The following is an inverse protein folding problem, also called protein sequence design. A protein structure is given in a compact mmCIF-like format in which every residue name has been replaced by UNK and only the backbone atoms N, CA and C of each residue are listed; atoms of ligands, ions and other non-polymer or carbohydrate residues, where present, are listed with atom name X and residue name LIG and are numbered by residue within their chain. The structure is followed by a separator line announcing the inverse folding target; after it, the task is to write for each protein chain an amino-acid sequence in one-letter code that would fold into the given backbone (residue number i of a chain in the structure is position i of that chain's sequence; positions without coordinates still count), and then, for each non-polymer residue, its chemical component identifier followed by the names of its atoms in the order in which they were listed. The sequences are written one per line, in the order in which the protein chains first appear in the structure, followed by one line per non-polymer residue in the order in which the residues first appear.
data_IF_305188811641
#
_entry.id   IF_305188811641
#
_cell.length_a   1.000
_cell.length_b   1.000
_cell.length_c   1.000
_cell.angle_alpha   90.00
_cell.angle_beta   90.00
_cell.angle_gamma   90.00
#
_symmetry.space_group_name_H-M   'P 1'
#
loop_
_entity.id
_entity.type
_entity.pdbx_description
1 polymer ?
#
# COMPACT_ATOMS: atom_id res chain seq x y z
N UNK A 1 -18.03 10.60 -7.09
CA UNK A 1 -17.66 10.64 -5.63
C UNK A 1 -17.10 11.49 -5.07
N UNK A 2 -17.06 11.63 -3.94
CA UNK A 2 -15.99 12.83 -3.56
C UNK A 2 -15.28 12.24 -2.64
N UNK A 3 -13.73 12.34 -2.91
CA UNK A 3 -12.72 12.00 -2.81
C UNK A 3 -12.00 12.71 -1.36
N UNK A 4 -11.76 12.11 0.23
CA UNK A 4 -11.59 12.99 1.26
C UNK A 4 -10.09 12.47 1.55
N UNK A 5 -8.62 13.01 1.32
CA UNK A 5 -7.48 12.92 1.58
C UNK A 5 -7.22 13.45 2.76
N UNK A 6 -6.96 12.54 3.78
CA UNK A 6 -7.09 12.98 5.41
C UNK A 6 -5.40 12.30 5.69
N UNK A 7 -5.29 12.73 7.08
CA UNK A 7 -4.33 11.98 7.98
C UNK A 7 -4.44 12.27 9.20
N UNK A 8 -4.29 11.23 10.00
CA UNK A 8 -5.21 10.86 10.87
C UNK A 8 -3.36 10.78 11.98
N UNK A 9 -3.36 11.22 13.21
CA UNK A 9 -2.53 11.34 14.17
C UNK A 9 -2.78 10.16 15.44
N UNK A 10 -1.92 9.62 15.24
CA UNK A 10 -2.09 7.92 16.63
C UNK A 10 -1.70 8.61 17.69
N UNK A 11 -1.16 9.60 18.31
CA UNK A 11 -0.61 10.26 19.33
C UNK A 11 -1.70 10.95 20.05
N UNK A 12 -2.31 11.89 19.46
CA UNK A 12 -3.53 12.97 19.93
C UNK A 12 -4.96 12.73 19.18
N UNK A 13 -5.01 11.78 18.66
CA UNK A 13 -6.38 11.13 17.96
C UNK A 13 -6.91 11.89 17.03
N UNK A 14 -6.16 13.10 16.59
CA UNK A 14 -6.81 13.92 15.95
C UNK A 14 -6.59 13.42 14.17
N UNK A 15 -7.73 13.79 13.26
CA UNK A 15 -7.99 13.97 11.85
C UNK A 15 -7.88 15.27 11.21
N UNK A 16 -6.93 15.37 10.84
CA UNK A 16 -7.49 16.62 9.58
C UNK A 16 -7.44 15.84 8.30
N UNK A 17 -8.31 17.22 7.91
CA UNK A 17 -8.67 17.32 6.04
C UNK A 17 -7.19 17.62 5.47
N UNK A 18 -6.56 17.27 4.25
CA UNK A 18 -5.11 17.73 3.41
C UNK A 18 -6.28 18.38 2.09
N UNK A 19 -7.26 17.69 1.33
CA UNK A 19 -7.41 17.94 0.20
C UNK A 19 -8.94 17.12 -0.21
N UNK A 20 -9.87 18.16 -0.61
CA UNK A 20 -11.04 17.40 -0.86
C UNK A 20 -11.00 17.72 -2.50
N UNK A 21 -11.65 16.39 -3.39
CA UNK A 21 -12.03 16.76 -4.65
C UNK A 21 -13.06 15.39 -5.33
N UNK A 22 -13.70 16.31 -6.10
CA UNK A 22 -14.80 15.83 -6.84
C UNK A 22 -14.17 14.13 -7.93
N UNK A 23 -13.28 13.93 -8.16
CA UNK A 23 -12.12 13.12 -8.69
C UNK A 23 -11.60 11.96 -7.70
N UNK A 24 -11.95 11.40 -8.54
CA UNK A 24 -11.92 10.11 -7.78
C UNK A 24 -10.32 9.73 -7.69
N UNK A 25 -9.68 9.98 -6.04
CA UNK A 25 -7.68 10.01 -5.88
C UNK A 25 -8.11 8.95 -4.96
N UNK A 26 -6.88 8.43 -4.72
CA UNK A 26 -6.52 7.19 -4.08
C UNK A 26 -5.02 7.23 -3.49
N UNK A 27 -4.62 6.14 -2.65
CA UNK A 27 -3.56 5.36 -2.16
C UNK A 27 -2.46 6.44 -1.78
N UNK A 28 -2.43 7.07 -0.57
CA UNK A 28 -1.54 8.32 -0.48
C UNK A 28 -0.43 7.68 -0.10
N UNK A 29 0.82 7.74 -0.10
CA UNK A 29 2.36 8.08 0.36
C UNK A 29 2.71 9.32 1.07
N UNK A 30 3.12 9.12 1.87
CA UNK A 30 4.26 10.26 2.57
C UNK A 30 6.02 10.21 2.00
N UNK A 31 5.95 11.61 1.70
CA UNK A 31 7.34 11.71 1.43
C UNK A 31 8.45 11.49 2.57
N UNK A 32 9.30 11.27 2.01
CA UNK A 32 10.31 10.71 3.28
C UNK A 32 11.12 12.27 3.90
N UNK A 33 10.83 13.07 3.23
CA UNK A 33 11.03 14.41 4.02
C UNK A 33 9.53 14.83 5.13
N UNK A 34 8.30 14.12 4.83
CA UNK A 34 7.24 14.72 5.23
C UNK A 34 6.47 16.10 4.76
N UNK A 35 7.26 16.29 3.26
CA UNK A 35 6.47 17.83 2.91
C UNK A 35 5.34 17.38 2.50
N UNK A 36 4.78 16.29 1.78
CA UNK A 36 4.02 16.01 0.79
C UNK A 36 3.80 14.67 0.65
N UNK A 37 1.92 14.74 0.02
CA UNK A 37 1.69 12.90 -0.59
C UNK A 37 1.93 12.72 -1.37
N UNK A 38 2.06 11.41 -2.03
CA UNK A 38 1.79 10.99 -3.38
C UNK A 38 0.68 10.45 -3.48
N UNK A 39 -0.16 10.49 -4.31
CA UNK A 39 -1.42 9.85 -4.79
C UNK A 39 -2.13 9.92 -6.14
N UNK A 40 -2.95 8.46 -6.44
CA UNK A 40 -2.82 8.50 -7.64
C UNK A 40 -4.34 8.61 -8.07
N UNK A 41 -4.68 8.73 -9.37
CA UNK A 41 -6.19 9.31 -9.99
C UNK A 41 -6.30 9.05 -11.56
N UNK A 42 -7.12 8.36 -12.10
CA UNK A 42 -7.50 8.59 -13.52
C UNK A 42 -6.15 7.62 -14.10
N UNK A 43 -5.48 6.73 -13.64
CA UNK A 43 -4.13 6.56 -14.24
C UNK A 43 -2.72 7.14 -13.89
N UNK A 44 -2.85 8.04 -13.27
CA UNK A 44 -2.04 9.12 -13.17
C UNK A 44 -1.52 9.23 -11.80
N UNK A 45 -0.38 9.48 -11.22
CA UNK A 45 -0.06 10.38 -9.80
C UNK A 45 0.50 11.96 -10.11
N UNK A 46 0.44 11.90 -8.63
CA UNK A 46 0.22 13.41 -8.14
C UNK A 46 0.53 13.80 -6.67
N UNK A 47 1.75 14.81 -6.95
CA UNK A 47 1.88 15.37 -5.55
C UNK A 47 1.05 16.15 -4.77
N UNK A 48 0.83 16.34 -3.49
CA UNK A 48 0.15 16.98 -3.02
C UNK A 48 0.96 17.59 -1.70
N UNK A 49 1.08 18.70 -2.37
CA UNK A 49 1.78 19.44 -0.86
C UNK A 49 1.11 19.73 0.47
N UNK A 50 1.68 19.71 1.49
CA UNK A 50 1.17 19.87 3.27
C UNK A 50 1.23 20.61 3.02
N UNK A 51 1.74 22.06 2.61
CA UNK A 51 1.26 23.40 3.47
C UNK A 51 0.69 24.00 2.48
N UNK A 52 -0.31 23.27 1.63
CA UNK A 52 -1.75 24.42 1.36
C UNK A 52 -1.63 24.11 -0.33
N UNK A 53 -0.89 23.70 -0.65
CA UNK A 53 -0.34 23.75 -2.32
C UNK A 53 -1.50 22.93 -3.26
N UNK A 54 -1.49 23.06 -4.55
CA UNK A 54 -2.78 21.86 -5.22
C UNK A 54 -2.21 21.05 -5.97
N UNK A 55 -2.30 19.97 -5.80
CA UNK A 55 -2.19 18.20 -6.81
C UNK A 55 -1.17 18.96 -7.71
N UNK A 56 0.00 17.93 -7.82
CA UNK A 56 0.86 18.53 -9.18
C UNK A 56 1.15 17.65 -9.68
N UNK A 57 0.54 17.29 -10.81
CA UNK A 57 1.02 15.67 -11.67
C UNK A 57 2.33 15.57 -11.74
N UNK A 58 2.78 14.34 -11.41
CA UNK A 58 3.92 13.50 -11.74
C UNK A 58 4.22 13.09 -13.42
N UNK A 59 4.90 13.57 -13.70
CA UNK A 59 5.71 12.91 -15.22
C UNK A 59 6.16 11.48 -14.65
N UNK A 60 5.32 10.58 -15.55
CA UNK A 60 5.44 9.17 -15.77
C UNK A 60 5.77 8.37 -16.69
N UNK A 61 6.39 9.48 -18.07
CA UNK A 61 6.48 9.05 -19.27
C UNK A 61 4.89 8.53 -19.73
N UNK A 62 5.21 7.40 -20.61
CA UNK A 62 4.30 6.43 -20.97
C UNK A 62 3.54 5.76 -19.78
N UNK A 63 3.70 6.19 -19.01
CA UNK A 63 3.19 5.10 -18.03
C UNK A 63 1.48 5.88 -17.58
N UNK A 64 0.54 5.62 -18.27
CA UNK A 64 -0.59 6.72 -17.76
C UNK A 64 -1.60 5.87 -17.86
N UNK A 65 -1.83 4.81 -16.95
CA UNK A 65 -2.66 3.88 -16.69
C UNK A 65 -1.94 2.88 -15.57
N UNK A 66 -1.89 3.70 -14.67
CA UNK A 66 -1.31 3.27 -13.01
C UNK A 66 -2.50 2.74 -12.38
N UNK A 67 -2.47 2.09 -11.66
CA UNK A 67 -2.85 1.67 -10.58
C UNK A 67 -2.70 2.19 -9.28
N UNK A 68 -3.48 1.79 -7.48
CA UNK A 68 -3.16 1.90 -6.88
C UNK A 68 -1.95 1.61 -5.78
N UNK A 69 -1.56 1.21 -6.97
CA UNK A 69 0.13 -0.06 -6.14
C UNK A 69 1.48 0.77 -6.44
N UNK A 70 1.42 1.60 -5.55
CA UNK A 70 3.01 2.84 -5.87
C UNK A 70 3.34 3.32 -4.57
N UNK A 71 4.74 3.71 -4.79
CA UNK A 71 5.58 4.51 -3.54
C UNK A 71 6.87 4.77 -3.64
N UNK A 72 7.34 4.98 -2.47
CA UNK A 72 8.54 6.00 -2.83
C UNK A 72 9.44 4.88 -2.19
N UNK A 73 10.84 5.26 -2.75
CA UNK A 73 12.00 4.96 -1.59
C UNK A 73 12.75 4.84 -0.52
N UNK A 74 13.11 4.40 -0.10
CA UNK A 74 13.71 4.92 1.67
C UNK A 74 14.62 5.94 1.45
N UNK A 75 14.82 6.09 0.55
CA UNK A 75 15.91 7.52 0.41
C UNK A 75 15.22 8.89 -0.55
N UNK A 76 14.08 8.31 -0.79
CA UNK A 76 13.16 9.44 -1.49
C UNK A 76 13.56 9.93 -3.02
N UNK A 77 14.39 9.28 -3.85
CA UNK A 77 14.75 9.05 -5.03
C UNK A 77 14.74 8.40 -6.25
N UNK A 78 13.41 8.04 -6.06
CA UNK A 78 12.50 6.97 -6.74
C UNK A 78 11.41 6.46 -6.25
N UNK A 79 10.28 6.68 -7.32
CA UNK A 79 9.12 6.47 -7.32
C UNK A 79 8.85 4.84 -7.47
N UNK A 80 8.25 3.74 -7.21
CA UNK A 80 7.66 2.62 -8.06
C UNK A 80 6.45 2.79 -8.72
N UNK A 81 6.32 2.20 -9.30
CA UNK A 81 4.83 2.71 -10.11
C UNK A 81 4.19 1.21 -10.74
N UNK A 82 3.08 0.92 -10.42
CA UNK A 82 2.41 -0.47 -11.57
C UNK A 82 1.70 -0.17 -12.20
N UNK A 83 2.06 -0.09 -13.57
CA UNK A 83 0.97 -0.17 -15.02
C UNK A 83 1.16 -0.75 -15.62
N UNK A 84 -0.30 -0.54 -16.81
CA UNK A 84 -0.72 -1.75 -17.76
C UNK A 84 -0.56 -0.40 -19.34
N UNK A 85 -0.06 0.03 -19.63
CA UNK A 85 0.28 0.67 -20.80
C UNK A 85 0.84 -0.24 -21.65
N UNK A 86 1.92 -1.04 -21.08
CA UNK A 86 3.23 -1.70 -22.56
C UNK A 86 2.30 -2.94 -22.48
N UNK A 87 1.60 -3.57 -21.56
CA UNK A 87 1.47 -4.96 -21.61
C UNK A 87 -0.25 -5.45 -21.44
N UNK A 88 -0.86 -4.28 -21.55
CA UNK A 88 -2.20 -4.42 -20.56
C UNK A 88 -2.79 -5.12 -19.69
N UNK A 89 -1.49 -5.44 -18.81
CA UNK A 89 -1.58 -6.02 -17.35
C UNK A 89 -0.73 -5.56 -16.73
N UNK A 90 -0.56 -5.35 -14.79
CA UNK A 90 -0.41 -4.77 -14.05
C UNK A 90 1.40 -5.01 -13.76
N UNK A 91 2.57 -4.54 -14.31
CA UNK A 91 4.00 -4.41 -14.31
C UNK A 91 4.46 -3.52 -13.93
N UNK A 92 5.82 -3.87 -12.70
CA UNK A 92 6.30 -2.97 -12.15
C UNK A 92 7.55 -1.73 -12.79
N UNK A 93 7.46 -0.33 -12.58
CA UNK A 93 8.38 0.11 -13.18
C UNK A 93 9.43 0.71 -11.96
N UNK A 94 10.27 1.49 -12.26
CA UNK A 94 10.71 2.41 -11.24
C UNK A 94 11.32 3.89 -12.10
N UNK A 95 11.14 5.16 -11.49
CA UNK A 95 11.28 6.29 -12.44
C UNK A 95 11.81 6.84 -11.22
N UNK A 96 12.49 8.11 -11.53
CA UNK A 96 13.33 9.40 -10.65
C UNK A 96 11.93 10.02 -9.95
N UNK A 97 12.00 10.03 -8.03
CA UNK A 97 10.90 10.74 -7.33
C UNK A 97 10.47 12.10 -8.11
N UNK A 98 11.43 13.21 -8.78
CA UNK A 98 11.00 14.21 -9.61
C UNK A 98 10.16 13.95 -10.77
N UNK A 99 10.34 12.93 -11.72
CA UNK A 99 9.54 12.44 -12.53
C UNK A 99 10.75 11.98 -13.74
N UNK A 100 9.74 11.32 -14.84
CA UNK A 100 10.86 11.17 -16.04
C UNK A 100 10.47 9.28 -16.42
N UNK A 101 11.22 8.96 -17.06
CA UNK A 101 10.92 7.86 -18.01
C UNK A 101 11.05 6.26 -17.03
N UNK A 102 9.69 5.44 -16.84
CA UNK A 102 9.30 4.53 -16.07
C UNK A 102 10.93 2.90 -16.65
N UNK A 103 11.48 2.24 -15.89
CA UNK A 103 12.13 1.05 -16.31
C UNK A 103 11.95 0.48 -15.59
N UNK A 104 11.75 -0.77 -16.54
CA UNK A 104 10.25 -1.99 -16.18
C UNK A 104 11.41 -2.64 -14.98
N UNK A 105 11.27 -3.21 -13.92
CA UNK A 105 11.43 -4.05 -12.89
C UNK A 105 11.07 -5.21 -13.13
N UNK A 106 9.52 -5.74 -13.31
CA UNK A 106 9.59 -7.11 -13.00
C UNK A 106 8.99 -7.79 -14.82
N UNK A 107 9.87 -8.92 -14.75
CA UNK A 107 9.42 -9.37 -16.20
C UNK A 107 8.28 -10.19 -16.12
N UNK A 108 7.62 -10.78 -14.63
CA UNK A 108 6.48 -11.67 -15.31
C UNK A 108 5.64 -10.91 -14.65
N UNK A 109 4.44 -10.95 -15.05
CA UNK A 109 3.08 -10.54 -14.56
C UNK A 109 1.85 -11.02 -14.81
N UNK A 110 0.66 -10.55 -14.12
CA UNK A 110 0.98 -9.49 -13.73
C UNK A 110 1.69 -9.43 -12.09
N UNK A 111 1.86 -8.05 -12.25
CA UNK A 111 2.90 -7.87 -10.33
C UNK A 111 2.23 -6.06 -10.39
N UNK A 112 2.04 -6.73 -9.07
CA UNK A 112 1.47 -5.54 -7.88
C UNK A 112 2.76 -4.51 -6.95
N UNK A 113 2.93 -3.44 -6.71
CA UNK A 113 3.99 -2.92 -6.25
C UNK A 113 3.63 -2.72 -4.69
N UNK A 114 3.99 -3.66 -3.59
CA UNK A 114 3.41 -2.93 -2.07
C UNK A 114 4.36 -2.56 -1.22
N UNK A 115 5.69 -2.69 -1.17
CA UNK A 115 7.03 -2.13 -0.30
C UNK A 115 7.95 -2.50 -0.89
N UNK A 116 8.97 -1.86 -0.15
CA UNK A 116 10.42 -1.33 -0.20
C UNK A 116 10.76 -2.06 0.66
N UNK A 117 11.91 -2.52 0.74
CA UNK A 117 12.92 -2.94 1.87
C UNK A 117 13.57 -1.98 2.54
N UNK A 118 13.85 -1.81 3.98
CA UNK A 118 14.12 -0.80 4.46
C UNK A 118 15.34 -0.15 3.93
N UNK A 119 16.46 -0.78 3.41
CA UNK A 119 17.85 -0.49 3.06
C UNK A 119 17.70 -0.50 1.28
N UNK A 120 16.33 0.01 0.96
CA UNK A 120 16.33 0.52 -0.32
C UNK A 120 16.68 -1.01 -1.20
N UNK A 121 17.16 -2.20 -1.59
CA UNK A 121 17.72 -2.64 -1.82
C UNK A 121 16.56 -3.83 -2.82
N UNK A 122 15.31 -3.86 -2.06
CA UNK A 122 14.35 -5.00 -3.37
C UNK A 122 13.00 -4.37 -3.02
N UNK A 123 12.71 -4.82 -3.84
CA UNK A 123 10.63 -4.71 -3.75
C UNK A 123 9.67 -5.63 -3.38
N UNK A 124 9.22 -5.72 -2.70
CA UNK A 124 7.77 -7.05 -2.41
C UNK A 124 6.49 -6.88 -3.22
N UNK A 125 5.97 -7.38 -3.54
CA UNK A 125 4.89 -7.48 -4.36
C UNK A 125 4.08 -8.63 -4.47
N UNK A 126 2.64 -8.11 -5.26
CA UNK A 126 1.83 -9.38 -5.10
C UNK A 126 1.78 -9.66 -6.70
N UNK A 127 2.36 -10.61 -6.79
CA UNK A 127 2.29 -11.86 -8.29
C UNK A 127 1.40 -12.63 -8.80
N UNK A 128 0.66 -12.57 -9.94
CA UNK A 128 -0.10 -13.27 -9.87
C UNK A 128 0.55 -14.19 -11.17
N UNK A 129 0.62 -16.02 -11.35
CA UNK A 129 1.07 -16.50 -11.55
C UNK A 129 0.28 -18.05 -11.75
N UNK A 130 -0.58 -18.41 -13.19
CA UNK A 130 -1.49 -19.31 -13.15
C UNK A 130 -2.44 -19.27 -12.21
N UNK A 131 -2.89 -17.64 -12.15
CA UNK A 131 -4.51 -17.74 -11.16
C UNK A 131 -3.76 -17.70 -9.25
N UNK A 132 -2.99 -18.09 -9.09
CA UNK A 132 -1.71 -18.16 -7.87
C UNK A 132 -1.60 -17.09 -7.72
N UNK A 133 -1.89 -16.34 -6.46
CA UNK A 133 -1.78 -15.16 -5.96
C UNK A 133 -0.55 -15.25 -4.49
N UNK A 134 0.92 -14.94 -4.95
CA UNK A 134 1.75 -14.88 -4.35
C UNK A 134 2.54 -14.04 -4.12
N UNK A 135 3.31 -14.00 -2.53
CA UNK A 135 4.12 -12.92 -2.71
C UNK A 135 5.65 -13.22 -2.96
N UNK A 136 6.10 -12.21 -3.65
CA UNK A 136 7.31 -12.25 -4.25
C UNK A 136 7.94 -11.15 -3.49
N UNK A 137 9.69 -11.05 -4.10
CA UNK A 137 10.59 -10.20 -3.94
C UNK A 137 11.36 -10.37 -5.12
N UNK A 138 12.34 -8.71 -5.41
CA UNK A 138 13.19 -8.52 -6.47
C UNK A 138 13.90 -7.33 -6.53
N UNK A 139 15.29 -7.63 -6.47
CA UNK A 139 16.34 -6.62 -6.34
C UNK A 139 15.98 -5.60 -7.22
N UNK A 140 15.72 -3.92 -6.96
CA UNK A 140 15.44 -2.99 -7.55
C UNK A 140 16.38 -2.64 -9.00
N UNK A 141 17.74 -3.01 -9.08
CA UNK A 141 18.70 -3.81 -10.37
C UNK A 141 17.31 -4.41 -11.34
N UNK A 142 16.75 -4.82 -10.72
CA UNK A 142 15.90 -5.88 -11.54
C UNK A 142 16.53 -7.22 -11.60
N UNK A 143 15.90 -8.22 -12.14
CA UNK A 143 16.78 -9.70 -12.04
C UNK A 143 15.97 -10.92 -11.97
N UNK A 144 16.36 -11.79 -11.29
CA UNK A 144 15.78 -12.46 -10.69
C UNK A 144 14.25 -12.92 -9.47
N UNK A 145 13.40 -13.16 -9.84
CA UNK A 145 12.10 -12.82 -8.40
C UNK A 145 12.32 -14.09 -7.47
N UNK A 146 11.98 -13.87 -6.53
CA UNK A 146 12.20 -14.45 -5.15
C UNK A 146 10.61 -14.78 -4.82
N UNK A 147 10.08 -15.97 -5.00
CA UNK A 147 8.41 -16.69 -4.61
C UNK A 147 8.63 -16.69 -3.06
N UNK A 148 7.84 -16.11 -2.20
CA UNK A 148 7.81 -16.44 -0.56
C UNK A 148 6.68 -16.94 -0.21
N UNK A 149 5.55 -17.21 -0.79
CA UNK A 149 4.17 -17.96 -0.73
C UNK A 149 4.25 -18.76 -1.93
N UNK A 150 3.10 -19.87 -1.69
CA UNK A 150 3.36 -21.28 -2.87
C UNK A 150 1.92 -21.32 -2.83
N UNK A 151 0.80 -20.72 -2.81
CA UNK A 151 -0.47 -20.69 -3.29
C UNK A 151 -1.18 -21.17 -2.08
N UNK A 152 -0.61 -20.81 -0.81
CA UNK A 152 -1.87 -21.08 0.40
C UNK A 152 -2.76 -20.25 0.25
N UNK A 153 -4.00 -20.05 -0.15
CA UNK A 153 -4.80 -19.29 -0.34
C UNK A 153 -4.54 -18.05 -1.74
N UNK A 154 -4.78 -16.43 -1.42
CA UNK A 154 -4.69 -15.57 -2.51
C UNK A 154 -3.55 -15.25 -1.12
N UNK A 155 -2.61 -14.31 -1.65
CA UNK A 155 -1.96 -13.27 -0.49
C UNK A 155 -1.41 -12.14 -1.04
N UNK A 156 -1.69 -11.26 -0.65
CA UNK A 156 -1.40 -9.84 -1.49
C UNK A 156 -1.05 -8.80 -0.56
N UNK A 157 -0.88 -7.69 -0.92
CA UNK A 157 -0.57 -6.09 -0.38
C UNK A 157 0.76 -6.69 1.04
N UNK A 158 1.90 -7.35 0.32
CA UNK A 158 3.07 -7.52 1.19
C UNK A 158 3.82 -5.97 1.47
N UNK A 159 4.19 -5.68 2.92
CA UNK A 159 4.82 -4.49 3.50
C UNK A 159 5.85 -4.72 4.33
N UNK A 160 6.80 -4.34 4.48
CA UNK A 160 7.95 -4.46 4.76
C UNK A 160 8.05 -3.94 6.33
N UNK A 161 8.50 -4.52 7.25
CA UNK A 161 9.03 -4.41 9.04
C UNK A 161 9.70 -3.21 8.93
N UNK A 162 9.96 -2.13 9.60
CA UNK A 162 11.28 -1.19 9.68
C UNK A 162 12.54 -1.66 9.81
N UNK A 163 12.70 -2.73 10.32
CA UNK A 163 13.67 -3.05 10.66
C UNK A 163 14.41 -4.43 9.55
N UNK A 164 13.30 -4.59 8.66
CA UNK A 164 13.48 -5.54 7.76
C UNK A 164 13.66 -7.64 7.75
N UNK A 165 13.07 -7.38 8.81
CA UNK A 165 13.06 -8.65 9.58
C UNK A 165 11.98 -9.18 8.93
N UNK A 166 10.44 -8.87 8.54
CA UNK A 166 9.68 -9.58 8.14
C UNK A 166 8.85 -8.39 7.18
N UNK A 167 7.83 -9.75 6.37
CA UNK A 167 7.11 -9.25 5.29
C UNK A 167 5.86 -9.19 5.77
N UNK A 168 5.06 -8.11 6.12
CA UNK A 168 3.66 -8.36 6.64
C UNK A 168 2.66 -8.51 5.29
N UNK A 169 1.31 -9.04 5.18
CA UNK A 169 0.65 -9.60 3.94
C UNK A 169 -0.58 -9.81 4.52
N UNK A 170 -1.52 -10.05 3.78
CA UNK A 170 -2.60 -10.75 3.67
C UNK A 170 -3.06 -11.67 3.24
N UNK A 171 -3.60 -13.33 4.00
CA UNK A 171 -3.66 -14.40 3.10
C UNK A 171 -5.12 -14.28 3.46
N UNK A 172 -6.40 -15.13 2.47
CA UNK A 172 -7.10 -16.24 2.23
C UNK A 172 -7.05 -17.72 2.96
N UNK A 173 -5.83 -18.02 3.32
CA UNK A 173 -5.45 -19.37 3.65
C UNK A 173 -6.11 -20.13 4.78
N UNK A 174 -7.22 -19.00 5.78
CA UNK A 174 -7.69 -19.54 6.77
C UNK A 174 -9.71 -19.24 6.43
N UNK A 175 -9.75 -18.95 4.94
CA UNK A 175 -11.10 -18.53 4.87
C UNK A 175 -11.86 -17.48 4.42
N UNK A 176 -11.19 -16.42 5.23
CA UNK A 176 -11.00 -14.77 4.78
C UNK A 176 -9.91 -14.42 4.99
N UNK A 177 -9.65 -12.94 4.29
CA UNK A 177 -8.45 -12.28 4.67
C UNK A 177 -8.13 -11.80 6.07
N UNK A 178 -6.41 -12.39 6.37
CA UNK A 178 -5.89 -12.11 7.79
C UNK A 178 -4.52 -11.44 7.52
N UNK A 179 -3.76 -11.08 8.73
CA UNK A 179 -2.86 -10.46 8.35
C UNK A 179 -2.19 -11.40 8.68
N UNK A 180 -0.76 -12.21 7.99
CA UNK A 180 0.45 -13.26 8.56
C UNK A 180 1.75 -11.76 8.04
N UNK A 181 2.66 -12.78 8.14
CA UNK A 181 4.22 -12.18 8.17
C UNK A 181 5.07 -13.82 7.18
N UNK A 182 6.31 -12.96 6.72
CA UNK A 182 7.07 -14.08 6.34
C UNK A 182 8.48 -13.37 6.21
N UNK A 183 9.74 -13.99 6.49
CA UNK A 183 11.27 -13.61 6.30
C UNK A 183 10.94 -13.17 4.87
N UNK A 184 12.24 -11.82 4.27
CA UNK A 184 12.17 -11.34 3.50
C UNK A 184 13.13 -12.66 2.12
N UNK A 185 13.88 -13.60 3.12
CA UNK A 185 14.56 -14.71 2.71
C UNK A 185 13.38 -15.88 2.53
N UNK A 186 12.52 -15.84 3.22
CA UNK A 186 11.30 -16.91 2.87
C UNK A 186 11.22 -17.52 4.30
N UNK A 187 10.77 -18.97 4.09
CA UNK A 187 10.34 -19.78 5.71
C UNK A 187 8.81 -19.98 6.02
N UNK A 188 9.19 -20.37 7.50
CA UNK A 188 8.05 -19.99 8.26
C UNK A 188 6.93 -19.03 7.99
N UNK A 189 5.93 -18.78 7.25
CA UNK A 189 4.64 -18.30 7.92
C UNK A 189 4.25 -18.33 9.13
N UNK A 190 3.75 -16.80 9.34
CA UNK A 190 3.36 -16.84 10.73
C UNK A 190 1.80 -15.82 10.65
N UNK A 191 0.90 -16.32 11.61
CA UNK A 191 -0.32 -15.85 11.27
C UNK A 191 -0.32 -14.87 12.43
N UNK A 192 -0.80 -13.48 11.87
CA UNK A 192 -1.02 -12.04 12.77
C UNK A 192 -2.43 -11.69 13.45
N UNK A 193 -2.90 -11.82 12.34
CA UNK A 193 -4.31 -11.54 13.04
C UNK A 193 -5.49 -12.51 13.28
N UNK A 194 -6.42 -12.61 14.40
CA UNK A 194 -7.17 -13.79 13.92
C UNK A 194 -9.12 -13.16 14.73
N UNK A 195 -9.20 -12.25 13.44
CA UNK A 195 -10.18 -11.43 13.48
C UNK A 195 -11.66 -11.88 12.85
N UNK A 196 -12.78 -11.38 12.96
CA UNK A 196 -13.65 -11.86 12.27
C UNK A 196 -13.90 -10.82 11.01
N UNK A 197 -13.12 -10.20 10.98
CA UNK A 197 -13.08 -9.08 9.64
C UNK A 197 -12.31 -9.85 8.58
N UNK A 198 -12.19 -9.49 7.53
CA UNK A 198 -11.33 -9.18 6.47
C UNK A 198 -10.17 -8.32 6.36
N UNK A 199 -9.24 -8.85 7.08
CA UNK A 199 -8.49 -7.54 7.22
C UNK A 199 -6.80 -7.65 6.17
N UNK A 200 -7.08 -6.34 5.73
CA UNK A 200 -6.52 -5.79 4.18
C UNK A 200 -5.34 -4.43 4.50
N UNK A 201 -4.16 -4.84 3.84
CA UNK A 201 -3.49 -3.25 3.21
C UNK A 201 -2.63 -3.25 4.87
N UNK A 202 -1.58 -4.23 5.04
CA UNK A 202 -1.13 -4.13 6.74
C UNK A 202 0.39 -3.36 6.15
N UNK A 203 0.26 -2.27 7.26
CA UNK A 203 1.07 -0.97 6.88
C UNK A 203 2.26 -0.88 8.38
N UNK A 204 3.09 -1.66 8.70
CA UNK A 204 4.02 -1.27 9.64
C UNK A 204 4.53 0.26 10.20
N UNK A 205 4.16 0.45 11.08
CA UNK A 205 4.76 1.96 10.97
C UNK A 205 6.35 2.00 11.12
N UNK A 206 6.71 2.81 10.84
CA UNK A 206 8.49 3.74 10.77
C UNK A 206 9.25 2.92 11.77
N UNK A 207 8.76 3.46 13.10
CA UNK A 207 8.85 3.08 14.53
C UNK A 207 9.09 1.63 14.97
N UNK A 208 8.75 0.73 14.41
CA UNK A 208 8.96 -1.03 14.59
C UNK A 208 7.25 -0.90 15.72
N UNK A 209 6.56 0.02 16.00
CA UNK A 209 5.87 0.10 17.02
C UNK A 209 4.44 -1.00 16.72
N UNK A 210 3.92 -0.41 15.26
CA UNK A 210 2.14 -0.71 15.38
C UNK A 210 2.51 -1.14 13.75
N UNK A 211 0.79 -1.35 13.58
CA UNK A 211 0.72 -2.20 12.41
C UNK A 211 -0.88 -1.51 12.26
N UNK A 212 -0.70 -0.96 11.10
CA UNK A 212 -2.18 -0.16 10.73
C UNK A 212 -2.82 -1.45 9.67
N UNK A 213 -4.22 -1.55 9.82
CA UNK A 213 -4.86 -2.59 9.47
C UNK A 213 -6.35 -2.22 8.47
N UNK A 214 -6.48 -1.89 7.21
CA UNK A 214 -7.82 -1.63 7.03
C UNK A 214 -8.83 -3.06 7.00
N UNK A 215 -9.98 -3.02 7.86
CA UNK A 215 -10.84 -4.37 8.35
C UNK A 215 -12.23 -4.52 7.25
N UNK A 216 -12.37 -5.01 6.44
CA UNK A 216 -14.05 -4.80 6.25
C UNK A 216 -15.16 -6.01 7.17
N UNK A 217 -16.04 -5.66 6.79
CA UNK A 217 -17.15 -6.97 7.17
C UNK A 217 -16.65 -7.87 6.62
N UNK A 218 -16.60 -9.38 7.42
CA UNK A 218 -16.11 -10.70 7.55
C UNK A 218 -16.91 -11.40 6.10
N UNK A 219 -18.00 -11.14 5.82
CA UNK A 219 -18.61 -11.68 4.73
C UNK A 219 -18.20 -10.99 3.18
N UNK A 220 -17.13 -9.88 3.82
CA UNK A 220 -16.98 -9.19 2.28
C UNK A 220 -16.26 -10.02 1.50
N UNK A 221 -16.37 -10.15 -0.03
CA UNK A 221 -15.20 -10.80 -0.52
C UNK A 221 -14.10 -9.74 -1.54
N UNK A 222 -13.14 -10.12 -1.59
CA UNK A 222 -12.21 -9.31 -2.37
C UNK A 222 -12.00 -8.34 -0.98
N UNK A 223 -11.65 -6.87 -1.84
CA UNK A 223 -11.29 -5.77 -1.45
C UNK A 223 -11.90 -4.53 -2.24
N UNK A 224 -13.49 -4.55 -2.41
CA UNK A 224 -14.34 -3.71 -3.01
C UNK A 224 -14.17 -1.96 -2.62
N UNK A 225 -14.58 -1.15 -3.62
CA UNK A 225 -15.15 0.40 -3.29
C UNK A 225 -16.13 0.61 -2.27
N UNK A 226 -16.04 1.72 -1.78
CA UNK A 226 -17.84 2.08 -1.07
C UNK A 226 -18.12 1.37 -0.22
N UNK A 227 -17.71 0.72 0.81
CA UNK A 227 -18.29 0.39 1.86
C UNK A 227 -17.59 0.92 3.45
N UNK A 228 -18.70 0.45 4.60
CA UNK A 228 -18.02 0.82 5.76
C UNK A 228 -17.24 0.40 6.42
N UNK A 229 -15.70 0.73 5.83
CA UNK A 229 -14.63 -0.39 6.83
C UNK A 229 -13.87 0.27 8.17
N UNK A 230 -13.00 -0.50 8.80
CA UNK A 230 -12.52 0.10 10.15
C UNK A 230 -11.20 0.64 9.85
N UNK A 231 -10.48 1.40 10.28
CA UNK A 231 -9.19 1.44 10.32
C UNK A 231 -8.54 1.05 11.91
N UNK A 232 -7.99 -0.15 11.57
CA UNK A 232 -7.09 -0.60 13.26
C UNK A 232 -6.05 -0.55 13.36
N UNK A 233 -5.30 -0.21 14.56
CA UNK A 233 -4.28 -0.26 14.64
C UNK A 233 -4.05 -1.38 16.09
N UNK A 234 -2.97 -1.97 15.74
CA UNK A 234 -2.42 -2.80 16.77
C UNK A 234 -0.63 -3.34 16.78
N UNK A 235 -0.35 -3.70 17.88
CA UNK A 235 1.30 -3.67 18.14
C UNK A 235 1.63 -4.87 16.95
N UNK A 236 2.85 -4.60 16.44
CA UNK A 236 2.98 -5.84 15.40
C UNK A 236 3.14 -7.09 15.59
N UNK A 237 2.89 -7.58 16.29
CA UNK A 237 2.41 -8.64 16.69
C UNK A 237 0.91 -9.31 16.94
N UNK A 238 0.50 -8.41 16.22
CA UNK A 238 -0.80 -8.11 16.02
C UNK A 238 -1.97 -7.93 17.88
N UNK A 239 -0.81 -8.43 18.50
CA UNK A 239 -1.46 -8.17 20.12
C UNK A 239 -1.98 -6.39 19.85
N UNK A 240 -2.96 -5.95 21.59
CA UNK A 240 -3.68 -4.86 21.19
C UNK A 240 -4.47 -4.02 20.22
N UNK A 241 -5.25 -4.91 19.53
CA UNK A 241 -5.77 -4.84 18.32
C UNK A 241 -6.86 -3.82 19.11
N UNK A 242 -7.04 -2.73 18.26
CA UNK A 242 -8.02 -1.36 18.43
C UNK A 242 -8.36 -0.64 17.32
N UNK A 243 -10.19 -0.63 17.05
CA UNK A 243 -10.66 -0.01 15.86
C UNK A 243 -10.09 1.94 16.50
N UNK A 244 -9.59 2.41 15.07
CA UNK A 244 -9.34 4.08 15.74
C UNK A 244 -10.55 4.72 14.99
N UNK A 245 -10.95 4.10 13.88
CA UNK A 245 -12.32 4.71 13.33
C UNK A 245 -12.96 4.59 12.22
N UNK A 246 -14.41 4.11 12.02
CA UNK A 246 -15.06 3.99 10.76
C UNK A 246 -15.14 4.70 9.79
N UNK A 247 -14.97 4.24 8.50
CA UNK A 247 -14.95 4.94 7.49
C UNK A 247 -15.87 4.35 6.30
N UNK A 248 -16.74 5.44 5.47
CA UNK A 248 -16.93 5.00 3.97
C UNK A 248 -15.66 4.83 2.74
N UNK A 249 -15.46 3.45 2.52
CA UNK A 249 -13.81 3.37 1.51
C UNK A 249 -13.93 2.03 2.02
N UNK A 250 -12.33 1.52 1.55
CA UNK A 250 -11.88 0.69 1.31
C UNK A 250 -11.00 0.51 -0.11
N UNK A 251 -11.21 -0.01 -1.12
CA UNK A 251 -10.32 0.28 -2.48
C UNK A 251 -10.09 1.39 -2.29
N UNK A 252 -9.13 2.11 -2.68
CA UNK A 252 -8.32 3.52 -2.66
C UNK A 252 -7.96 4.18 -1.11
N UNK A 253 -8.24 3.66 -0.22
CA UNK A 253 -8.11 3.85 1.19
C UNK A 253 -6.49 4.40 1.65
N UNK A 254 -6.24 2.91 1.54
CA UNK A 254 -4.18 2.77 1.70
C UNK A 254 -3.82 1.53 1.47
N UNK A 255 -4.19 1.42 -0.24
CA UNK A 255 -3.82 0.42 -0.63
C UNK A 255 -1.88 0.38 -0.40
N UNK A 256 -1.44 1.61 -0.10
CA UNK A 256 -0.27 1.49 -0.66
C UNK A 256 1.10 2.02 1.22
N UNK A 257 1.85 2.08 1.31
CA UNK A 257 2.58 2.36 2.75
C UNK A 257 2.42 3.67 2.81
N UNK A 258 1.55 4.19 4.08
CA UNK A 258 0.93 5.71 4.01
C UNK A 258 1.46 6.20 5.18
N UNK A 259 2.40 5.92 6.15
CA UNK A 259 2.76 5.83 7.34
C UNK A 259 3.55 7.64 7.11
N UNK A 260 3.96 8.66 7.55
CA UNK A 260 4.37 9.60 7.69
C UNK A 260 5.92 9.33 8.55
N UNK A 261 7.28 9.77 7.82
CA UNK A 261 8.36 9.61 8.12
C UNK A 261 8.84 9.57 9.88
N UNK A 262 7.89 9.62 11.05
CA UNK A 262 8.54 9.97 12.03
C UNK A 262 7.27 8.92 13.19
N UNK A 263 6.45 7.95 12.16
CA UNK A 263 5.52 6.98 12.74
C UNK A 263 4.35 7.79 13.40
N UNK A 264 4.44 8.83 13.67
CA UNK A 264 3.14 9.79 14.38
C UNK A 264 1.79 9.71 13.89
N UNK A 265 2.11 9.97 12.32
CA UNK A 265 0.75 9.95 11.31
C UNK A 265 0.54 9.12 10.84
N UNK A 266 -0.67 8.82 9.89
CA UNK A 266 -1.03 7.99 8.71
C UNK A 266 -2.17 8.58 7.73
N UNK A 267 -1.28 9.03 6.05
CA UNK A 267 -2.52 9.11 5.45
C UNK A 267 -3.29 8.24 5.01
N UNK A 268 -4.81 9.04 4.13
CA UNK A 268 -5.55 8.10 4.21
C UNK A 268 -6.86 8.46 2.92
N UNK A 269 -7.78 7.96 2.02
CA UNK A 269 -8.63 8.70 1.31
C UNK A 269 -10.12 8.18 2.31
N UNK A 270 -10.71 8.96 2.53
CA UNK A 270 -12.08 9.28 3.13
C UNK A 270 -13.38 8.93 1.61
N UNK A 271 -14.39 8.23 1.75
CA UNK A 271 -14.96 8.67 0.24
C UNK A 271 -16.60 8.87 1.13
N UNK A 272 -17.08 10.00 -0.30
CA UNK A 272 -18.35 9.59 0.18
C UNK A 272 -19.08 9.82 -1.32
N UNK A 273 -20.32 9.39 -1.24
CA UNK A 273 -21.35 8.98 -2.26
C UNK A 273 -21.74 10.20 -2.95
N UNK A 274 -21.84 10.79 -4.15
CA UNK A 274 -22.27 12.26 -4.37
C UNK A 274 -23.51 12.03 -4.52
N UNK A 275 -24.15 13.14 -3.89
CA UNK A 275 -25.52 13.29 -3.65
C UNK A 275 -26.28 13.67 -4.56
#
# INVERSE_FOLDING_TARGET
MRSSVEIHNIVTGETRVVWQTERLVEAPNFSRDGAFLIVNGDGLLYRLPLDGGRPVKIDTGFATRCNNDHGISPDGALIAISDKVEFGKSAIYLLPSEGGTPRLATPNLPSYWHGWSPDGGTLAYCGIRGDLFDIYTIPVTGGEERRLTFGEGRNDGPDYSADGEWIYFNSSRTGRMQIWRVRPDGGEVTRITDSPYGDWFPHPSPDGRNLLVLSYDGDVFDHPRDLTVRLRLMDVDGGNARVLFELFGGQGTMNVPNWSPDGTEFAFVRYAPVR
#
